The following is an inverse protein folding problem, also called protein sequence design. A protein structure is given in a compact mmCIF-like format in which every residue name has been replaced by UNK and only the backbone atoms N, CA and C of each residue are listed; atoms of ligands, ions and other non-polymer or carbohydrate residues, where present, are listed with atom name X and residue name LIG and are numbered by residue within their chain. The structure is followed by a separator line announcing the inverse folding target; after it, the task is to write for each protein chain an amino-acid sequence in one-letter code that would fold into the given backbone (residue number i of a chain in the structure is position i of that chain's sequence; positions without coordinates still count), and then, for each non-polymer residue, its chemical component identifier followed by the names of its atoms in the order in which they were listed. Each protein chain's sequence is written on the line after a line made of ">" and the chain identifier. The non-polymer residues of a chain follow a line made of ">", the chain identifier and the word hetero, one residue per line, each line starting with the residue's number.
data_IF_532262833383
#
_entry.id   IF_532262833383
#
_cell.length_a   1.000
_cell.length_b   1.000
_cell.length_c   1.000
_cell.angle_alpha   90.00
_cell.angle_beta   90.00
_cell.angle_gamma   90.00
#
_symmetry.space_group_name_H-M   'P 1'
#
loop_
_entity.id
_entity.type
_entity.pdbx_description
1 polymer ?
#
# COMPACT_ATOMS: atom_id res chain seq x y z
N UNK A 1 -5.36 0.38 -1.54
CA UNK A 1 -5.57 -0.17 -0.83
C UNK A 1 -4.92 -1.88 -0.57
N UNK A 2 -5.15 -3.11 -1.89
CA UNK A 2 -4.39 -3.49 -1.44
C UNK A 2 -3.01 -4.07 -1.83
N UNK A 3 -2.46 -3.38 -2.26
CA UNK A 3 -0.79 -3.27 -1.46
C UNK A 3 -0.36 -3.00 0.30
N UNK A 4 -1.19 -2.13 0.93
CA UNK A 4 -1.17 -1.82 1.99
C UNK A 4 -1.42 -2.80 2.81
N UNK A 5 -3.62 -3.86 1.94
CA UNK A 5 -3.89 -4.81 3.14
C UNK A 5 -3.07 -6.00 3.54
N UNK A 6 -2.11 -6.58 2.22
CA UNK A 6 -1.69 -7.76 2.16
C UNK A 6 -0.49 -7.82 2.14
N UNK A 7 0.28 -6.49 1.71
CA UNK A 7 1.79 -6.47 2.25
C UNK A 7 2.67 -5.47 2.78
N UNK A 8 1.88 -5.25 3.59
CA UNK A 8 1.75 -4.21 4.71
C UNK A 8 3.13 -2.76 3.83
N UNK A 9 2.64 -2.31 2.98
CA UNK A 9 3.67 -1.62 1.88
C UNK A 9 3.98 -0.08 2.94
N UNK A 10 5.03 0.04 3.17
CA UNK A 10 5.14 1.27 3.97
C UNK A 10 5.85 2.29 3.00
N UNK A 11 5.96 2.20 1.47
CA UNK A 11 6.24 3.42 0.37
C UNK A 11 5.02 3.06 -0.29
N UNK A 12 4.51 4.50 -0.92
CA UNK A 12 3.91 4.14 -2.35
C UNK A 12 4.67 5.34 -3.38
N UNK A 13 4.50 4.57 -4.61
CA UNK A 13 5.31 5.45 -5.49
C UNK A 13 4.12 5.89 -6.72
N UNK A 14 3.77 6.88 -7.25
CA UNK A 14 2.87 7.40 -8.01
C UNK A 14 3.79 8.47 -9.31
N UNK A 15 3.52 7.54 -10.52
CA UNK A 15 4.17 8.87 -11.74
C UNK A 15 3.22 9.82 -11.58
N UNK A 16 4.32 11.00 -11.69
CA UNK A 16 3.76 12.25 -11.67
C UNK A 16 2.68 12.89 -13.28
N UNK A 17 3.21 12.08 -13.95
CA UNK A 17 2.43 12.72 -15.37
C UNK A 17 1.91 11.54 -15.79
N UNK A 18 1.49 10.30 -14.99
CA UNK A 18 0.38 9.76 -15.38
C UNK A 18 -0.47 9.15 -14.65
N UNK A 19 -0.59 10.57 -13.72
CA UNK A 19 -1.94 10.00 -12.39
C UNK A 19 -1.88 11.77 -12.12
N UNK A 20 -3.38 11.88 -12.60
CA UNK A 20 -3.84 13.32 -11.90
C UNK A 20 -3.81 14.04 -10.52
N UNK A 21 -4.10 14.90 -10.12
CA UNK A 21 -3.87 15.49 -8.92
C UNK A 21 -4.74 14.79 -7.85
N UNK A 22 -6.22 15.14 -8.26
CA UNK A 22 -7.38 14.14 -7.52
C UNK A 22 -7.22 12.91 -7.63
N UNK A 23 -7.27 12.10 -9.05
CA UNK A 23 -6.52 10.85 -8.27
C UNK A 23 -5.31 10.32 -7.84
N UNK A 24 -4.16 11.11 -7.59
CA UNK A 24 -3.10 10.90 -6.61
C UNK A 24 -3.64 11.05 -5.32
N UNK A 25 -4.33 12.20 -5.17
CA UNK A 25 -5.18 12.65 -4.06
C UNK A 25 -5.60 11.27 -2.95
N UNK A 26 -6.78 10.83 -3.97
CA UNK A 26 -7.91 9.43 -3.48
C UNK A 26 -6.80 8.23 -3.36
N UNK A 27 -5.81 8.07 -4.51
CA UNK A 27 -4.71 6.94 -3.94
C UNK A 27 -4.28 6.56 -2.70
N UNK A 28 -4.11 8.33 -2.50
CA UNK A 28 -3.02 8.69 -1.36
C UNK A 28 -3.62 7.86 0.12
N UNK A 29 -5.08 8.86 -0.10
CA UNK A 29 -6.05 8.84 0.69
C UNK A 29 -6.53 7.17 1.16
N UNK A 30 -6.94 6.34 0.51
CA UNK A 30 -7.37 5.02 0.07
C UNK A 30 -5.53 4.04 0.41
N UNK A 31 -4.56 4.82 0.76
CA UNK A 31 -2.92 3.57 1.04
C UNK A 31 -3.23 4.12 2.44
N UNK A 32 -3.34 5.47 3.06
CA UNK A 32 -3.30 5.83 4.50
C UNK A 32 -4.09 5.17 5.26
N UNK A 33 -5.48 5.27 4.83
CA UNK A 33 -6.66 4.58 5.50
C UNK A 33 -6.94 3.30 5.49
N UNK A 34 -5.99 2.33 5.10
CA UNK A 34 -5.94 1.01 4.82
C UNK A 34 -4.88 0.51 5.73
N UNK A 35 -5.54 0.13 6.77
CA UNK A 35 -4.79 -1.11 7.89
C UNK A 35 -4.50 -2.55 7.28
N UNK A 36 -3.25 -2.95 7.44
CA UNK A 36 -2.91 -4.21 7.48
C UNK A 36 -3.64 -5.50 7.61
N UNK A 37 -4.41 -6.40 7.19
CA UNK A 37 -4.75 -7.21 7.50
C UNK A 37 -3.95 -8.50 8.39
N UNK A 38 -2.94 -8.88 8.45
CA UNK A 38 -2.22 -9.57 9.18
C UNK A 38 -2.65 -11.35 8.96
N UNK A 39 -2.61 -11.96 9.93
CA UNK A 39 -2.80 -13.59 9.35
C UNK A 39 -2.42 -13.91 8.09
N UNK A 40 -2.71 -14.68 7.54
CA UNK A 40 -1.46 -15.21 6.22
C UNK A 40 -0.35 -14.84 5.37
N UNK A 41 -1.14 -13.23 5.33
CA UNK A 41 0.15 -12.18 4.98
C UNK A 41 1.49 -12.20 5.55
N UNK A 42 1.16 -12.23 7.18
CA UNK A 42 2.29 -12.20 7.97
C UNK A 42 3.30 -12.97 7.66
N UNK A 43 2.88 -14.41 7.21
CA UNK A 43 4.36 -15.13 6.92
C UNK A 43 5.05 -14.70 5.75
N UNK A 44 4.38 -14.26 4.88
CA UNK A 44 5.31 -13.89 3.09
C UNK A 44 5.76 -12.33 3.74
N UNK A 45 5.87 -11.69 4.91
CA UNK A 45 6.39 -10.56 4.85
C UNK A 45 7.58 -10.78 6.05
N UNK A 46 7.02 -11.83 6.59
CA UNK A 46 8.16 -12.48 7.52
C UNK A 46 9.68 -12.84 6.86
N UNK A 47 9.22 -13.67 5.50
CA UNK A 47 10.61 -13.81 4.69
C UNK A 47 11.32 -12.65 4.06
N UNK A 48 10.34 -11.81 3.77
CA UNK A 48 11.21 -10.33 2.96
C UNK A 48 12.28 -9.74 4.40
N UNK A 49 11.95 -9.50 5.26
CA UNK A 49 12.15 -8.92 6.59
C UNK A 49 13.37 -10.03 7.25
N UNK A 50 14.48 -9.79 6.67
CA UNK A 50 16.01 -10.27 7.31
C UNK A 50 16.15 -9.49 8.55
#
# INVERSE_FOLDING_TARGET
>A
RLARRHNNANVLCLGARMTGAELARAIVDAFLDTDFEGGRHQRRIDKISC
#
